data_IF_725192370013
#
_entry.id   IF_725192370013
#
_cell.length_a   1.000
_cell.length_b   1.000
_cell.length_c   1.000
_cell.angle_alpha   90.00
_cell.angle_beta   90.00
_cell.angle_gamma   90.00
#
_symmetry.space_group_name_H-M   'P 1'
#
loop_
_entity.id
_entity.type
_entity.pdbx_description
1 polymer ?
#
# COMPACT_ATOMS: atom_id res chain seq x y z
N UNK A 1 54.80 -37.70 0.93
CA UNK A 1 55.61 -38.16 1.07
C UNK A 1 56.00 -36.12 1.30
N UNK A 2 56.04 -35.27 2.10
CA UNK A 2 56.52 -34.69 3.30
C UNK A 2 57.58 -33.39 3.26
N UNK A 3 56.41 -32.34 4.07
CA UNK A 3 56.93 -31.87 5.28
C UNK A 3 57.34 -30.21 4.68
N UNK A 4 57.54 -28.90 5.08
CA UNK A 4 57.40 -28.64 6.34
C UNK A 4 57.19 -27.04 6.10
N UNK A 5 56.37 -27.13 7.07
CA UNK A 5 56.26 -26.44 8.79
C UNK A 5 56.77 -25.08 8.32
N UNK A 6 56.89 -24.06 9.11
CA UNK A 6 55.97 -23.54 10.58
C UNK A 6 56.25 -21.83 11.06
N UNK A 7 55.69 -21.39 11.62
CA UNK A 7 55.72 -20.04 12.60
C UNK A 7 54.70 -19.01 12.35
N UNK A 8 53.27 -18.79 13.03
CA UNK A 8 53.33 -18.67 14.50
C UNK A 8 54.33 -17.74 15.49
N UNK A 9 54.02 -16.46 15.58
CA UNK A 9 54.09 -15.96 16.99
C UNK A 9 53.53 -13.93 16.76
N UNK A 10 52.70 -13.64 17.35
CA UNK A 10 52.73 -13.48 18.93
C UNK A 10 51.23 -12.78 18.62
N UNK A 11 51.12 -12.72 20.42
CA UNK A 11 49.79 -12.51 20.78
C UNK A 11 49.80 -10.70 21.64
N UNK A 12 48.99 -10.24 21.81
CA UNK A 12 48.45 -9.87 23.11
C UNK A 12 48.46 -7.78 23.75
N UNK A 13 47.93 -7.28 24.12
CA UNK A 13 47.66 -6.03 24.89
C UNK A 13 47.98 -4.91 24.57
N UNK A 14 46.61 -3.98 25.16
CA UNK A 14 46.63 -3.25 26.20
C UNK A 14 44.77 -3.17 26.30
N UNK A 15 44.67 -3.27 27.19
CA UNK A 15 43.40 -2.59 28.02
C UNK A 15 43.81 -1.56 28.70
N UNK A 16 42.43 -0.91 29.13
CA UNK A 16 42.50 -0.09 30.33
C UNK A 16 42.70 0.99 30.22
N UNK A 17 41.63 2.59 30.16
CA UNK A 17 41.10 2.72 31.35
C UNK A 17 40.02 3.81 31.43
N UNK A 18 38.85 3.65 31.74
CA UNK A 18 37.85 4.56 32.59
C UNK A 18 37.61 6.32 32.35
N UNK A 19 36.93 6.57 32.56
CA UNK A 19 35.58 6.92 33.51
C UNK A 19 34.31 7.78 33.12
N UNK A 20 33.34 7.60 33.60
CA UNK A 20 32.34 8.18 34.08
C UNK A 20 31.78 9.87 33.20
N UNK A 21 30.50 10.29 33.35
CA UNK A 21 29.57 11.03 33.73
C UNK A 21 28.26 10.91 33.25
N UNK A 22 27.50 10.29 33.89
CA UNK A 22 25.98 10.44 33.88
C UNK A 22 25.94 12.02 34.77
N UNK A 23 24.71 12.87 34.22
CA UNK A 23 24.09 13.20 35.55
C UNK A 23 22.27 13.32 34.99
N UNK A 24 21.60 13.33 35.63
CA UNK A 24 20.18 13.01 35.93
C UNK A 24 19.35 13.91 35.28
N UNK A 25 18.06 13.82 34.72
CA UNK A 25 16.79 14.35 34.53
C UNK A 25 16.66 15.35 35.54
N UNK A 26 15.92 16.70 34.77
CA UNK A 26 14.61 17.14 35.23
C UNK A 26 14.04 18.40 33.68
N UNK A 27 12.73 18.45 33.76
CA UNK A 27 11.67 18.81 33.12
C UNK A 27 12.05 20.35 32.85
N UNK A 28 11.77 20.75 31.75
CA UNK A 28 11.01 22.04 31.62
C UNK A 28 9.79 21.99 30.30
N UNK A 29 8.82 22.05 30.30
CA UNK A 29 7.59 22.22 29.51
C UNK A 29 7.62 23.50 29.08
N UNK A 30 7.68 23.44 27.75
CA UNK A 30 7.24 24.91 26.64
C UNK A 30 6.54 24.81 25.64
N UNK A 31 4.72 24.68 26.05
CA UNK A 31 3.79 24.94 24.74
C UNK A 31 3.76 25.85 24.54
N UNK A 32 4.13 26.68 23.25
CA UNK A 32 3.44 27.89 22.84
C UNK A 32 2.81 27.78 21.82
N UNK A 33 1.30 28.55 21.59
CA UNK A 33 0.10 28.18 21.33
C UNK A 33 0.00 28.74 19.61
N UNK A 34 -0.41 28.23 18.90
CA UNK A 34 -1.24 28.13 17.69
C UNK A 34 -2.38 29.42 17.75
N UNK A 35 -2.22 30.22 17.29
CA UNK A 35 -3.76 31.37 17.32
C UNK A 35 -5.23 30.94 16.66
N UNK A 36 -5.99 31.23 17.11
CA UNK A 36 -7.52 31.31 17.51
C UNK A 36 -7.66 32.17 16.19
N UNK A 37 -8.04 31.54 14.74
CA UNK A 37 -9.09 32.15 13.95
C UNK A 37 -10.70 31.79 14.54
N UNK A 38 -11.63 32.52 14.71
CA UNK A 38 -13.20 32.28 14.78
C UNK A 38 -13.58 32.58 13.34
N UNK A 39 -14.32 32.60 12.60
CA UNK A 39 -14.79 32.98 11.82
C UNK A 39 -16.68 32.33 11.90
N UNK A 40 -17.67 33.93 12.79
CA UNK A 40 -18.68 33.18 13.12
C UNK A 40 -19.60 34.01 12.17
N UNK A 41 -20.71 33.52 11.83
CA UNK A 41 -22.25 33.52 10.68
C UNK A 41 -23.30 32.42 10.86
N UNK A 42 -23.74 32.88 11.63
CA UNK A 42 -25.09 33.26 11.88
C UNK A 42 -25.99 32.83 11.16
N UNK A 43 -27.26 32.06 11.71
CA UNK A 43 -28.12 31.56 11.20
C UNK A 43 -29.55 32.24 10.23
N UNK A 44 -30.00 31.82 9.47
CA UNK A 44 -31.69 32.14 9.20
C UNK A 44 -32.13 31.06 7.90
N UNK A 45 -32.80 30.44 7.92
CA UNK A 45 -33.79 29.72 8.55
C UNK A 45 -34.60 28.53 7.65
N UNK A 46 -35.77 28.63 8.71
CA UNK A 46 -36.67 27.19 8.14
C UNK A 46 -37.57 26.73 6.71
N UNK A 47 -37.86 26.06 6.14
CA UNK A 47 -39.05 25.29 5.82
C UNK A 47 -39.14 24.33 5.26
N UNK A 48 -39.37 22.93 5.63
CA UNK A 48 -40.96 22.14 5.47
C UNK A 48 -40.21 21.09 4.11
N UNK A 49 -39.87 19.69 4.48
CA UNK A 49 -40.70 18.68 3.95
C UNK A 49 -40.28 17.83 2.59
N UNK A 50 -40.83 16.36 2.69
CA UNK A 50 -40.46 15.08 2.14
C UNK A 50 -39.28 14.72 1.20
N UNK A 51 -38.82 13.83 1.65
CA UNK A 51 -38.69 12.16 1.12
C UNK A 51 -38.04 11.57 1.78
N UNK A 52 -38.86 9.89 2.42
CA UNK A 52 -38.04 9.16 2.79
C UNK A 52 -37.34 7.96 2.36
N UNK A 53 -36.20 7.90 2.19
CA UNK A 53 -35.49 6.67 2.37
C UNK A 53 -33.63 6.63 2.58
N UNK A 54 -33.29 6.72 3.58
CA UNK A 54 -32.03 7.06 3.42
C UNK A 54 -31.63 6.95 4.85
N UNK A 55 -30.92 5.31 4.99
CA UNK A 55 -30.01 4.67 6.45
C UNK A 55 -29.24 6.37 6.45
N UNK A 56 -29.08 7.14 7.53
CA UNK A 56 -28.30 8.09 7.84
C UNK A 56 -26.91 7.40 7.98
N UNK A 57 -25.86 7.59 6.83
CA UNK A 57 -24.63 8.30 7.35
C UNK A 57 -24.51 8.37 8.82
N UNK A 58 -23.93 8.18 10.09
CA UNK A 58 -24.06 8.70 11.00
C UNK A 58 -22.69 9.21 10.95
N UNK A 59 -22.49 10.72 10.77
CA UNK A 59 -20.71 11.36 10.77
C UNK A 59 -20.07 10.45 12.06
N UNK A 60 -18.79 9.84 12.10
CA UNK A 60 -18.81 9.24 13.59
C UNK A 60 -18.02 10.92 13.99
N UNK A 61 -18.88 11.63 15.16
CA UNK A 61 -18.54 12.98 15.84
C UNK A 61 -17.77 11.90 16.70
N UNK A 62 -16.49 12.64 16.96
CA UNK A 62 -15.87 11.94 18.13
C UNK A 62 -16.13 12.81 19.50
N UNK A 63 -16.40 11.32 19.79
CA UNK A 63 -17.18 11.77 21.60
C UNK A 63 -15.97 12.54 22.63
N UNK A 64 -16.04 13.64 23.14
CA UNK A 64 -15.56 14.54 24.16
C UNK A 64 -16.08 14.13 25.67
N UNK A 65 -15.21 12.95 25.89
CA UNK A 65 -15.14 12.48 27.39
C UNK A 65 -14.02 13.34 28.50
N UNK A 66 -14.17 13.91 29.33
CA UNK A 66 -13.28 14.95 30.24
C UNK A 66 -11.88 15.20 29.96
N UNK A 67 -12.63 15.95 29.02
CA UNK A 67 -11.31 16.98 27.52
C UNK A 67 -10.76 16.14 26.58
N UNK A 68 -10.51 14.48 26.29
CA UNK A 68 -10.15 13.94 25.59
C UNK A 68 -10.98 13.32 24.37
N UNK A 69 -10.84 13.71 23.36
CA UNK A 69 -10.57 13.26 22.21
C UNK A 69 -10.88 11.85 21.85
N UNK A 70 -12.19 11.13 21.90
CA UNK A 70 -12.27 9.75 21.87
C UNK A 70 -13.31 9.38 20.74
N UNK A 71 -12.51 8.44 19.06
CA UNK A 71 -12.91 7.59 18.28
C UNK A 71 -14.12 6.95 19.00
N UNK A 72 -15.25 6.59 18.31
CA UNK A 72 -16.15 5.81 18.38
C UNK A 72 -15.80 4.02 19.20
N UNK A 73 -14.72 3.92 17.95
CA UNK A 73 -13.82 2.24 17.99
C UNK A 73 -13.14 2.44 19.09
N UNK A 74 -12.44 3.57 19.35
CA UNK A 74 -12.03 3.32 21.18
C UNK A 74 -12.98 2.33 22.60
N UNK A 75 -14.41 3.06 21.94
CA UNK A 75 -15.13 2.69 23.14
C UNK A 75 -15.65 1.28 22.86
N UNK A 76 -14.95 0.84 21.59
CA UNK A 76 -15.83 -0.34 21.07
C UNK A 76 -14.66 -1.77 21.67
N UNK A 77 -13.58 -0.94 21.20
CA UNK A 77 -12.16 -2.18 21.37
C UNK A 77 -11.81 -1.79 22.63
N UNK A 78 -12.42 -1.65 23.52
CA UNK A 78 -12.45 -1.87 25.16
C UNK A 78 -12.92 -2.54 26.40
N UNK A 79 -13.65 -3.47 25.30
CA UNK A 79 -14.49 -3.68 26.81
C UNK A 79 -13.51 -5.75 26.83
N UNK A 80 -13.04 -5.86 27.83
CA UNK A 80 -12.99 -7.27 28.18
C UNK A 80 -13.45 -8.36 27.71
N UNK A 81 -14.99 -7.83 27.64
CA UNK A 81 -15.91 -9.42 26.20
C UNK A 81 -15.94 -8.12 25.15
N UNK A 82 -14.88 -8.89 24.13
CA UNK A 82 -15.40 -9.20 22.39
C UNK A 82 -16.23 -9.88 22.41
N UNK A 83 -17.52 -9.69 22.21
CA UNK A 83 -18.38 -10.26 22.07
C UNK A 83 -18.83 -10.46 20.48
N UNK A 84 -18.57 -9.56 19.64
CA UNK A 84 -17.94 -9.50 18.53
C UNK A 84 -17.30 -10.42 17.67
N UNK A 85 -16.38 -10.70 18.53
CA UNK A 85 -15.19 -11.55 18.38
C UNK A 85 -15.59 -13.02 18.46
N UNK A 86 -15.78 -13.25 19.51
CA UNK A 86 -17.20 -14.78 19.90
C UNK A 86 -17.82 -14.83 18.71
N UNK A 87 -18.64 -14.21 18.93
CA UNK A 87 -19.54 -14.54 17.49
C UNK A 87 -19.02 -14.61 16.76
N UNK A 88 -18.41 -14.03 16.09
CA UNK A 88 -17.25 -14.14 14.45
C UNK A 88 -17.09 -15.55 14.87
N UNK A 89 -16.30 -16.11 16.09
CA UNK A 89 -15.97 -17.51 16.16
C UNK A 89 -17.19 -18.32 16.00
N UNK A 90 -18.24 -18.27 16.61
CA UNK A 90 -19.35 -19.14 16.92
C UNK A 90 -19.96 -19.03 15.07
N UNK A 91 -20.12 -18.38 14.56
CA UNK A 91 -20.13 -17.70 13.28
C UNK A 91 -18.96 -19.01 12.13
N UNK A 92 -18.08 -18.54 12.61
CA UNK A 92 -17.03 -19.21 11.49
C UNK A 92 -16.88 -20.64 11.88
N UNK A 93 -16.98 -21.41 13.03
CA UNK A 93 -17.18 -22.66 13.61
C UNK A 93 -18.23 -23.32 13.35
N UNK A 94 -19.29 -22.56 13.31
CA UNK A 94 -20.56 -23.52 12.48
C UNK A 94 -20.04 -23.48 10.85
N UNK A 95 -19.95 -22.83 10.39
CA UNK A 95 -19.36 -23.05 8.42
C UNK A 95 -18.39 -24.02 8.57
N UNK A 96 -17.56 -24.28 9.50
CA UNK A 96 -16.55 -25.57 9.30
C UNK A 96 -16.77 -26.60 10.73
N UNK A 97 -17.16 -27.51 9.76
CA UNK A 97 -17.85 -28.67 10.51
C UNK A 97 -16.46 -29.41 11.18
N UNK A 98 -16.99 -29.80 12.56
CA UNK A 98 -16.21 -30.42 13.89
C UNK A 98 -14.72 -29.85 14.32
N UNK A 99 -15.00 -27.70 14.23
CA UNK A 99 -14.16 -27.07 14.51
C UNK A 99 -14.64 -26.14 15.66
N UNK A 100 -14.04 -25.95 17.12
CA UNK A 100 -14.53 -25.66 18.16
C UNK A 100 -14.28 -23.85 18.11
N UNK A 101 -14.79 -22.99 18.25
CA UNK A 101 -14.50 -21.75 18.57
C UNK A 101 -13.38 -21.08 19.51
N UNK A 102 -13.29 -21.67 20.59
CA UNK A 102 -12.07 -21.69 20.99
C UNK A 102 -10.96 -22.36 20.55
N UNK A 103 -11.17 -23.46 19.61
CA UNK A 103 -10.06 -23.91 19.01
C UNK A 103 -9.57 -23.12 17.97
N UNK A 104 -10.62 -22.57 16.98
CA UNK A 104 -10.03 -21.53 16.52
C UNK A 104 -9.54 -20.26 16.58
N UNK A 105 -9.94 -19.87 17.84
CA UNK A 105 -9.35 -18.48 18.66
C UNK A 105 -7.73 -18.75 18.65
N UNK A 106 -7.57 -19.65 19.29
CA UNK A 106 -6.20 -20.30 19.63
C UNK A 106 -5.40 -20.80 18.29
N UNK A 107 -6.00 -21.20 17.15
CA UNK A 107 -5.48 -21.08 15.85
C UNK A 107 -4.89 -19.89 15.29
N UNK A 108 -5.99 -18.78 15.38
CA UNK A 108 -5.87 -17.30 15.63
C UNK A 108 -4.44 -16.71 16.14
N UNK A 109 -4.49 -16.91 17.32
CA UNK A 109 -3.14 -16.55 18.28
C UNK A 109 -1.75 -17.09 17.48
N UNK A 110 -1.95 -18.34 16.83
CA UNK A 110 -0.87 -18.86 16.18
C UNK A 110 -0.83 -18.79 14.60
N UNK A 111 -1.54 -18.46 14.26
CA UNK A 111 -1.26 -17.21 13.02
C UNK A 111 -0.74 -16.11 13.37
N UNK A 112 -0.92 -15.50 13.98
CA UNK A 112 -0.03 -14.20 14.69
C UNK A 112 1.57 -14.42 14.61
N UNK A 113 1.80 -15.66 15.47
CA UNK A 113 3.04 -15.70 15.01
C UNK A 113 3.80 -16.36 14.14
N UNK A 114 2.92 -17.06 13.03
CA UNK A 114 3.55 -17.33 11.88
C UNK A 114 3.76 -15.89 11.16
N UNK A 115 2.82 -15.25 11.02
CA UNK A 115 2.74 -13.95 10.18
C UNK A 115 2.47 -12.55 11.44
N UNK A 116 3.49 -12.41 11.63
CA UNK A 116 2.79 -10.90 13.21
C UNK A 116 2.87 -9.94 12.25
N UNK A 117 2.96 -9.33 11.11
CA UNK A 117 1.87 -8.44 10.69
C UNK A 117 0.18 -8.30 10.52
N UNK A 118 -0.10 -9.36 10.38
CA UNK A 118 -1.23 -9.67 10.73
C UNK A 118 -2.40 -8.79 11.72
N UNK A 119 -1.81 -9.07 12.85
CA UNK A 119 -2.14 -8.64 13.95
C UNK A 119 -2.03 -7.20 13.92
N UNK A 120 -1.05 -5.90 13.47
CA UNK A 120 -1.01 -4.89 13.29
C UNK A 120 -2.06 -4.62 12.69
N UNK A 121 -2.96 -5.33 11.38
CA UNK A 121 -3.59 -4.48 10.24
C UNK A 121 -5.29 -5.00 10.43
N UNK A 122 -5.14 -6.24 11.60
CA UNK A 122 -5.89 -6.47 12.64
C UNK A 122 -6.55 -5.13 13.27
N UNK A 123 -5.89 -4.70 13.97
CA UNK A 123 -6.10 -3.68 15.13
C UNK A 123 -6.26 -2.34 14.03
N UNK A 124 -5.63 -2.19 12.64
CA UNK A 124 -5.88 -0.95 12.25
C UNK A 124 -7.39 -1.11 11.56
N UNK A 125 -8.10 -2.44 11.50
CA UNK A 125 -8.92 -2.41 10.88
C UNK A 125 -9.14 -2.53 8.80
N UNK A 126 -7.86 -3.04 8.83
CA UNK A 126 -7.36 -3.35 7.53
C UNK A 126 -8.21 -5.02 7.05
N UNK A 127 -8.19 -5.77 8.17
CA UNK A 127 -8.21 -6.85 7.67
C UNK A 127 -9.40 -7.15 8.90
N UNK A 128 -10.55 -7.75 8.71
CA UNK A 128 -11.40 -8.48 9.32
C UNK A 128 -11.53 -9.51 10.38
N UNK A 129 -11.79 -9.68 11.52
CA UNK A 129 -11.68 -11.02 12.44
C UNK A 129 -12.37 -12.43 11.37
N UNK A 130 -13.34 -12.45 11.28
CA UNK A 130 -13.86 -13.13 10.54
C UNK A 130 -13.33 -13.86 9.29
N UNK A 131 -12.25 -13.09 8.51
CA UNK A 131 -11.35 -13.40 7.33
C UNK A 131 -10.55 -14.13 8.27
N UNK A 132 -9.71 -13.41 9.50
CA UNK A 132 -8.35 -14.16 10.06
C UNK A 132 -9.07 -15.46 11.40
N UNK A 133 -10.10 -15.92 11.05
CA UNK A 133 -10.32 -16.97 11.49
C UNK A 133 -10.83 -18.14 10.42
N UNK A 134 -11.16 -17.56 9.53
CA UNK A 134 -11.23 -18.11 8.39
C UNK A 134 -10.18 -18.55 7.66
N UNK A 135 -8.89 -18.60 7.75
CA UNK A 135 -7.68 -18.18 7.27
C UNK A 135 -7.18 -19.00 8.79
N UNK A 136 -7.31 -19.15 9.93
CA UNK A 136 -6.76 -19.90 10.96
C UNK A 136 -7.48 -21.09 11.06
N UNK A 137 -8.93 -21.56 10.61
CA UNK A 137 -9.54 -22.92 10.16
C UNK A 137 -8.80 -23.81 9.21
N UNK A 138 -7.89 -23.36 8.24
CA UNK A 138 -6.76 -24.47 7.31
C UNK A 138 -5.21 -23.36 8.25
N UNK A 139 -5.07 -23.62 9.50
CA UNK A 139 -3.72 -23.00 9.69
C UNK A 139 -2.78 -23.91 9.41
N UNK A 140 -2.62 -25.43 9.12
CA UNK A 140 -1.75 -25.95 8.49
C UNK A 140 -1.60 -25.90 7.01
N UNK A 141 -2.81 -25.13 5.64
CA UNK A 141 -2.22 -24.91 4.87
C UNK A 141 -1.67 -23.63 4.99
N UNK A 142 -2.08 -22.69 5.43
CA UNK A 142 -1.24 -21.30 5.56
C UNK A 142 -0.11 -21.29 6.04
N UNK A 143 0.44 -22.60 7.18
CA UNK A 143 1.85 -23.02 7.27
C UNK A 143 2.47 -23.33 5.84
N UNK A 144 2.29 -24.05 4.99
CA UNK A 144 2.39 -24.55 4.01
C UNK A 144 2.98 -23.67 3.17
N UNK A 145 2.03 -22.68 2.67
CA UNK A 145 2.10 -21.64 2.36
C UNK A 145 3.19 -20.72 1.94
N UNK A 146 2.94 -20.64 3.99
CA UNK A 146 4.01 -19.36 4.03
C UNK A 146 5.54 -20.42 3.76
N UNK A 147 5.74 -21.50 4.46
CA UNK A 147 7.00 -22.31 4.17
C UNK A 147 7.35 -22.50 2.27
N UNK A 148 6.23 -22.40 1.66
CA UNK A 148 6.44 -22.79 0.18
C UNK A 148 6.83 -21.74 -0.61
N UNK A 149 6.65 -20.42 -0.07
CA UNK A 149 6.67 -18.94 -0.50
C UNK A 149 7.75 -18.69 0.09
N UNK A 150 8.39 -18.88 1.10
CA UNK A 150 9.75 -18.71 1.61
C UNK A 150 10.78 -19.69 0.85
N UNK A 151 10.60 -20.91 0.44
CA UNK A 151 11.33 -21.49 -0.15
C UNK A 151 11.35 -21.18 -1.82
N UNK A 152 10.30 -20.36 -2.12
CA UNK A 152 10.26 -19.86 -3.58
C UNK A 152 10.73 -18.60 -3.76
N UNK A 153 11.01 -18.22 -2.82
CA UNK A 153 11.98 -16.60 -2.39
C UNK A 153 12.80 -16.96 -2.18
N UNK A 154 13.51 -18.39 -1.41
CA UNK A 154 14.76 -17.68 -0.63
C UNK A 154 15.96 -17.21 -1.35
N UNK A 155 16.18 -17.08 -2.73
CA UNK A 155 17.52 -16.69 -3.09
C UNK A 155 17.17 -15.03 -3.20
N UNK A 156 16.18 -14.30 -2.55
CA UNK A 156 16.18 -12.82 -2.72
C UNK A 156 15.38 -12.74 -0.93
N UNK A 157 16.19 -11.27 -0.53
CA UNK A 157 16.01 -11.18 0.86
C UNK A 157 14.95 -10.71 0.78
N UNK A 158 13.84 -11.26 0.94
CA UNK A 158 12.09 -10.82 1.32
C UNK A 158 11.65 -11.12 2.49
N UNK A 159 10.35 -10.23 3.23
CA UNK A 159 9.80 -10.84 4.38
C UNK A 159 8.63 -11.34 3.69
N UNK A 160 8.70 -12.52 3.44
CA UNK A 160 7.23 -13.83 3.28
C UNK A 160 6.51 -12.84 3.83
N UNK A 161 6.39 -13.19 5.10
CA UNK A 161 5.29 -12.89 6.44
C UNK A 161 4.77 -11.00 6.42
N UNK A 162 5.31 -10.53 5.95
CA UNK A 162 4.66 -9.22 6.20
C UNK A 162 4.53 -9.20 4.02
N UNK A 163 5.04 -9.84 3.52
CA UNK A 163 4.14 -10.10 2.55
C UNK A 163 2.92 -10.71 2.54
N UNK A 164 3.05 -11.86 2.94
CA UNK A 164 1.35 -12.16 3.01
C UNK A 164 0.45 -11.51 4.43
N UNK A 165 0.96 -10.42 5.21
CA UNK A 165 0.50 -9.71 6.02
C UNK A 165 0.07 -8.94 4.78
N UNK A 166 -0.03 -8.19 4.17
CA UNK A 166 -0.22 -7.14 3.23
C UNK A 166 -1.24 -8.00 1.91
N UNK A 167 -0.79 -9.46 1.62
CA UNK A 167 -1.69 -9.86 0.69
C UNK A 167 -2.60 -11.75 1.37
N UNK A 168 -3.44 -11.55 2.30
CA UNK A 168 -4.03 -12.35 2.99
C UNK A 168 -4.28 -13.42 2.38
N UNK A 169 -4.79 -13.64 1.04
CA UNK A 169 -5.30 -14.47 0.36
C UNK A 169 -4.03 -15.37 0.07
N UNK A 170 -2.75 -15.13 -0.09
CA UNK A 170 -1.61 -15.58 -0.42
C UNK A 170 -1.46 -16.37 0.73
N UNK A 171 -1.87 -16.87 1.83
CA UNK A 171 -2.33 -18.27 2.82
C UNK A 171 -3.38 -18.71 2.55
N UNK A 172 -4.18 -18.48 1.21
CA UNK A 172 -5.38 -19.85 0.90
C UNK A 172 -5.55 -20.02 -0.09
N UNK A 173 -3.80 -19.99 -0.95
CA UNK A 173 -3.00 -21.26 -1.69
C UNK A 173 -3.57 -21.91 -2.19
N UNK A 174 -4.62 -22.47 -3.22
CA UNK A 174 -4.88 -24.24 -3.45
C UNK A 174 -3.74 -24.51 -4.11
N UNK A 175 -2.96 -24.16 -5.12
CA UNK A 175 -1.77 -24.69 -6.10
C UNK A 175 -1.26 -23.61 -6.04
N UNK A 176 0.33 -24.45 -5.26
CA UNK A 176 1.37 -23.73 -5.20
C UNK A 176 2.01 -23.25 -6.25
N UNK A 177 1.99 -24.61 -7.23
CA UNK A 177 3.15 -25.00 -8.37
C UNK A 177 2.85 -24.18 -9.45
N UNK A 178 1.14 -23.77 -9.70
CA UNK A 178 1.17 -22.73 -10.53
C UNK A 178 1.53 -21.43 -10.00
N UNK A 179 1.75 -21.28 -8.62
CA UNK A 179 2.48 -19.81 -8.39
C UNK A 179 3.81 -19.88 -8.43
N UNK A 180 4.61 -21.25 -8.59
CA UNK A 180 5.94 -21.15 -8.57
C UNK A 180 6.23 -21.21 -9.96
N UNK A 181 5.32 -21.65 -10.74
CA UNK A 181 5.41 -21.95 -12.95
C UNK A 181 5.64 -20.16 -13.23
N UNK A 182 4.44 -19.21 -12.39
CA UNK A 182 4.36 -18.13 -13.22
C UNK A 182 5.46 -16.93 -12.35
N UNK A 183 6.48 -17.37 -11.00
CA UNK A 183 7.41 -17.09 -10.63
C UNK A 183 8.97 -17.24 -11.57
N UNK A 184 8.72 -18.06 -12.10
CA UNK A 184 9.61 -18.99 -12.80
C UNK A 184 9.73 -18.20 -14.27
N UNK A 185 8.47 -17.96 -14.80
CA UNK A 185 8.50 -17.48 -15.80
C UNK A 185 8.42 -16.07 -15.92
N UNK A 186 8.12 -15.58 -14.57
CA UNK A 186 8.41 -13.85 -14.96
C UNK A 186 9.87 -13.07 -14.75
N UNK A 187 10.39 -14.09 -14.20
CA UNK A 187 11.91 -14.23 -13.61
C UNK A 187 12.82 -13.98 -15.25
N UNK A 188 12.22 -14.90 -15.54
CA UNK A 188 12.67 -15.47 -17.12
C UNK A 188 12.35 -13.92 -18.16
N UNK A 189 11.14 -13.65 -18.23
CA UNK A 189 11.13 -12.76 -19.30
C UNK A 189 11.15 -10.93 -18.55
N UNK A 190 11.43 -10.85 -17.24
CA UNK A 190 12.06 -9.62 -16.93
C UNK A 190 13.25 -9.66 -16.46
N UNK A 191 14.46 -11.21 -16.19
CA UNK A 191 15.59 -11.18 -16.60
C UNK A 191 16.48 -10.38 -18.16
N UNK A 192 15.16 -10.38 -18.96
CA UNK A 192 15.83 -9.83 -20.80
C UNK A 192 15.08 -8.47 -20.60
N UNK A 193 14.69 -7.84 -19.75
CA UNK A 193 14.93 -6.36 -19.32
C UNK A 193 15.23 -5.42 -18.42
N UNK A 194 15.89 -6.68 -17.49
CA UNK A 194 16.91 -5.97 -16.70
C UNK A 194 15.82 -6.03 -15.48
N UNK A 195 14.75 -6.10 -15.11
CA UNK A 195 14.25 -6.14 -13.81
C UNK A 195 13.84 -7.02 -13.01
N UNK A 196 13.80 -7.06 -11.66
CA UNK A 196 13.70 -7.87 -10.53
C UNK A 196 12.57 -8.68 -10.57
N UNK A 197 12.36 -9.75 -10.85
CA UNK A 197 10.56 -10.03 -10.96
C UNK A 197 10.36 -10.17 -9.21
N UNK A 198 11.08 -10.74 -8.45
CA UNK A 198 11.07 -11.24 -6.76
C UNK A 198 10.90 -9.62 -6.06
N UNK A 199 11.62 -8.71 -6.73
CA UNK A 199 11.02 -7.14 -6.09
C UNK A 199 9.48 -6.72 -6.39
N UNK A 200 9.57 -7.12 -8.03
CA UNK A 200 8.03 -6.93 -8.44
C UNK A 200 6.80 -7.56 -7.68
N UNK A 201 7.08 -8.77 -7.41
CA UNK A 201 6.18 -9.66 -6.24
C UNK A 201 6.03 -9.12 -4.85
N UNK A 202 7.07 -8.72 -4.72
CA UNK A 202 7.16 -8.05 -3.08
C UNK A 202 5.96 -6.46 -3.59
N UNK A 203 6.19 -5.78 -4.44
CA UNK A 203 5.58 -4.73 -4.68
C UNK A 203 4.05 -4.87 -5.13
N UNK A 204 3.90 -5.93 -5.64
CA UNK A 204 2.09 -5.88 -6.06
C UNK A 204 1.69 -7.74 -5.64
N UNK A 205 2.03 -8.22 -4.43
CA UNK A 205 1.49 -9.62 -3.80
C UNK A 205 0.31 -10.39 -4.47
N UNK A 206 -0.76 -9.79 -4.82
CA UNK A 206 -1.86 -9.82 -5.63
C UNK A 206 -1.39 -10.42 -6.78
N UNK A 207 -0.41 -9.86 -7.73
CA UNK A 207 -0.03 -10.64 -9.07
C UNK A 207 0.53 -12.09 -8.84
N UNK A 208 0.40 -12.94 -7.33
CA UNK A 208 0.71 -14.24 -7.76
C UNK A 208 -0.82 -14.70 -7.49
N UNK A 209 -1.38 -14.24 -7.47
CA UNK A 209 -3.13 -14.89 -7.28
C UNK A 209 -3.76 -14.69 -8.41
N UNK A 210 -3.67 -13.57 -9.35
CA UNK A 210 -4.29 -12.90 -10.81
C UNK A 210 -4.15 -14.60 -11.50
N UNK A 211 -5.39 -14.62 -12.58
CA UNK A 211 -5.43 -15.23 -13.38
C UNK A 211 -4.62 -15.12 -14.50
N UNK A 212 -3.65 -16.22 -15.13
CA UNK A 212 -2.66 -15.80 -16.29
C UNK A 212 -2.96 -15.26 -17.40
N UNK A 213 -4.07 -15.02 -18.56
CA UNK A 213 -4.33 -14.24 -19.02
C UNK A 213 -4.25 -12.51 -18.33
N UNK A 214 -4.93 -12.19 -17.17
CA UNK A 214 -4.82 -10.80 -16.47
C UNK A 214 -3.48 -10.71 -15.93
N UNK A 215 -2.70 -11.67 -15.63
CA UNK A 215 -1.29 -11.08 -14.83
C UNK A 215 -0.24 -10.99 -16.53
N UNK A 216 -0.31 -12.00 -17.05
CA UNK A 216 0.28 -11.75 -18.59
C UNK A 216 -0.10 -9.60 -19.27
N UNK A 217 -0.87 -9.62 -18.89
CA UNK A 217 -1.57 -8.08 -19.36
C UNK A 217 -0.61 -7.54 -18.60
N UNK A 218 -0.64 -7.34 -17.00
CA UNK A 218 0.36 -6.66 -16.24
C UNK A 218 2.05 -7.02 -16.34
N UNK A 219 2.35 -7.82 -16.56
CA UNK A 219 3.93 -8.21 -16.51
C UNK A 219 4.15 -7.65 -17.94
N UNK A 220 3.49 -7.43 -19.26
CA UNK A 220 3.53 -6.87 -20.47
C UNK A 220 3.66 -5.42 -19.92
N UNK A 221 2.70 -4.86 -19.05
CA UNK A 221 2.45 -2.96 -19.20
C UNK A 221 4.06 -2.83 -17.61
N UNK A 222 3.95 -3.44 -17.17
CA UNK A 222 5.75 -3.77 -16.50
C UNK A 222 6.70 -3.17 -17.28
N UNK A 223 6.78 -4.67 -18.33
CA UNK A 223 8.05 -4.36 -19.07
C UNK A 223 7.91 -3.05 -20.08
N UNK A 224 6.54 -2.69 -20.74
CA UNK A 224 6.78 -1.54 -21.15
C UNK A 224 6.94 -0.35 -20.81
N UNK A 225 6.67 0.00 -19.44
CA UNK A 225 7.31 0.83 -18.78
C UNK A 225 8.62 0.54 -18.19
N UNK A 226 9.23 -0.27 -17.84
CA UNK A 226 10.34 -0.69 -18.22
C UNK A 226 11.68 -0.16 -19.28
N UNK A 227 11.07 -0.20 -20.67
CA UNK A 227 11.57 0.38 -21.70
C UNK A 227 11.00 1.50 -21.66
N UNK A 228 9.82 2.21 -21.26
CA UNK A 228 9.78 3.38 -21.29
C UNK A 228 10.90 4.53 -20.51
N UNK A 229 11.13 3.82 -19.26
CA UNK A 229 11.87 4.25 -18.37
C UNK A 229 13.18 3.39 -17.84
N UNK A 230 14.25 3.19 -18.54
CA UNK A 230 15.36 2.20 -18.69
C UNK A 230 16.28 2.01 -17.41
N UNK A 231 16.02 3.57 -16.49
CA UNK A 231 17.02 3.67 -15.47
C UNK A 231 15.84 3.21 -14.27
N UNK A 232 14.74 3.81 -14.08
CA UNK A 232 13.05 3.28 -13.36
C UNK A 232 13.50 2.27 -12.71
N UNK A 233 13.69 2.73 -11.09
CA UNK A 233 12.62 1.49 -10.55
C UNK A 233 11.56 0.91 -10.49
N UNK A 234 10.85 0.23 -11.46
CA UNK A 234 9.75 0.06 -11.63
C UNK A 234 8.75 -1.37 -10.32
N UNK A 235 9.26 -1.59 -9.71
CA UNK A 235 8.76 -1.67 -8.52
C UNK A 235 8.70 -1.16 -7.37
N UNK A 236 9.61 -0.34 -7.09
CA UNK A 236 9.14 1.32 -6.52
C UNK A 236 7.51 2.14 -7.18
N UNK A 237 8.03 1.71 -8.38
CA UNK A 237 6.80 2.85 -8.66
C UNK A 237 5.55 2.10 -8.22
N UNK A 238 5.21 0.32 -8.80
CA UNK A 238 4.10 -0.29 -8.54
C UNK A 238 3.79 -0.98 -6.82
N UNK A 239 4.67 -0.48 -6.15
CA UNK A 239 4.44 -0.28 -5.00
C UNK A 239 3.71 0.90 -4.29
N UNK A 240 4.00 1.95 -5.41
CA UNK A 240 3.58 3.31 -4.74
C UNK A 240 2.27 3.23 -5.27
N UNK A 241 1.84 2.66 -6.62
CA UNK A 241 0.95 3.47 -7.62
C UNK A 241 0.98 1.92 -8.16
N UNK A 242 0.23 0.52 -7.99
CA UNK A 242 0.04 -0.48 -8.70
C UNK A 242 -1.11 -0.50 -10.23
N UNK A 243 -1.41 0.92 -9.74
CA UNK A 243 -2.42 0.89 -11.14
C UNK A 243 -1.83 0.95 -12.19
N UNK A 244 -0.73 1.63 -12.02
CA UNK A 244 -0.12 1.71 -13.40
C UNK A 244 -0.19 0.60 -14.23
N UNK A 245 -0.02 -0.21 -13.88
CA UNK A 245 0.29 -1.71 -14.03
C UNK A 245 -1.17 -2.26 -14.51
N UNK A 246 -2.15 -2.50 -13.40
CA UNK A 246 -3.36 -2.95 -13.34
C UNK A 246 -4.46 -1.89 -14.80
N UNK A 247 -4.20 -0.78 -14.72
CA UNK A 247 -5.07 -0.26 -16.00
C UNK A 247 -4.45 0.38 -17.38
N UNK A 248 -5.38 -0.03 -17.91
CA UNK A 248 -4.92 0.41 -19.57
C UNK A 248 -4.88 2.27 -19.59
N UNK A 249 -5.71 2.78 -19.05
CA UNK A 249 -6.06 4.13 -18.65
C UNK A 249 -4.75 4.82 -18.08
N UNK A 250 -4.64 4.47 -16.99
CA UNK A 250 -3.64 4.81 -15.84
C UNK A 250 -1.83 4.39 -16.69
N UNK A 251 -2.10 3.81 -17.40
CA UNK A 251 -0.52 3.43 -18.03
C UNK A 251 -0.56 4.57 -19.19
N UNK A 252 -1.22 4.98 -19.97
CA UNK A 252 -1.39 5.61 -21.04
C UNK A 252 -1.01 7.46 -20.14
N UNK A 253 -1.72 7.65 -19.24
CA UNK A 253 -1.36 8.44 -18.62
C UNK A 253 -0.07 8.94 -18.20
N UNK A 254 0.51 7.39 -17.39
CA UNK A 254 2.51 7.97 -16.91
C UNK A 254 3.05 7.89 -18.24
N UNK A 255 2.50 7.65 -19.11
CA UNK A 255 3.52 7.49 -20.40
C UNK A 255 3.64 9.24 -21.30
N UNK A 256 2.64 9.66 -21.15
CA UNK A 256 2.34 11.11 -21.11
C UNK A 256 2.82 11.79 -20.38
N UNK A 257 3.15 11.41 -18.82
CA UNK A 257 3.34 12.51 -17.72
C UNK A 257 5.11 12.42 -17.93
N UNK A 258 5.78 11.01 -18.59
CA UNK A 258 7.15 10.41 -18.82
C UNK A 258 7.95 11.65 -19.88
N UNK A 259 6.94 11.30 -21.51
CA UNK A 259 6.89 12.32 -21.92
C UNK A 259 6.82 13.59 -22.01
N UNK A 260 5.79 14.26 -21.25
CA UNK A 260 6.22 15.77 -20.52
C UNK A 260 7.18 16.01 -20.02
N UNK A 261 7.81 15.24 -18.87
CA UNK A 261 8.75 15.29 -17.54
C UNK A 261 10.50 15.67 -18.85
N UNK A 262 10.33 14.67 -19.53
CA UNK A 262 11.73 14.65 -20.68
C UNK A 262 11.82 15.79 -21.03
N UNK A 263 10.58 15.99 -21.87
CA UNK A 263 10.82 17.76 -22.25
C UNK A 263 10.40 18.60 -21.58
N UNK A 264 10.76 18.87 -20.58
CA UNK A 264 10.62 19.83 -19.71
C UNK A 264 11.66 19.93 -18.85
N UNK A 265 12.43 18.78 -18.77
CA UNK A 265 13.73 18.82 -18.10
C UNK A 265 15.02 18.86 -18.42
N UNK A 266 15.72 19.69 -17.67
CA UNK A 266 17.25 19.73 -18.38
C UNK A 266 17.90 18.22 -18.59
N UNK A 267 18.93 18.50 -20.01
CA UNK A 267 19.41 17.25 -20.26
C UNK A 267 19.86 16.20 -19.09
N UNK A 268 20.63 17.09 -17.93
CA UNK A 268 21.37 16.52 -17.48
C UNK A 268 20.71 15.54 -16.00
N UNK A 269 19.56 15.86 -16.14
CA UNK A 269 17.87 15.61 -15.26
C UNK A 269 18.25 13.72 -15.41
N UNK A 270 18.02 13.11 -14.16
CA UNK A 270 17.75 11.57 -14.27
C UNK A 270 16.50 11.52 -13.88
N UNK A 271 15.19 11.78 -14.97
CA UNK A 271 14.24 12.12 -14.85
C UNK A 271 13.65 10.62 -14.44
N UNK A 272 14.07 9.59 -15.39
CA UNK A 272 13.56 8.12 -14.68
C UNK A 272 13.68 7.51 -13.55
N UNK A 273 15.04 8.03 -12.48
CA UNK A 273 14.70 7.84 -11.23
C UNK A 273 14.21 8.67 -10.61
N UNK A 274 14.09 10.07 -11.13
CA UNK A 274 13.11 11.04 -10.07
C UNK A 274 11.48 10.45 -10.36
N UNK A 275 11.06 9.93 -11.16
CA UNK A 275 9.57 9.32 -11.78
C UNK A 275 9.51 8.22 -10.96
N UNK A 276 10.93 7.33 -10.28
CA UNK A 276 10.68 6.02 -9.55
C UNK A 276 10.48 6.59 -8.14
N UNK A 277 11.18 7.44 -7.53
CA UNK A 277 11.15 7.92 -6.09
C UNK A 277 10.31 8.77 -6.13
N UNK A 278 9.55 9.31 -7.34
CA UNK A 278 7.98 10.55 -6.48
C UNK A 278 7.12 10.17 -8.13
N UNK A 279 6.78 8.42 -7.89
CA UNK A 279 5.76 8.21 -8.55
C UNK A 279 4.46 8.67 -8.67
N UNK A 280 3.98 9.75 -7.99
CA UNK A 280 2.78 11.03 -8.05
C UNK A 280 2.61 11.77 -9.53
N UNK A 281 4.29 12.34 -10.02
CA UNK A 281 4.40 13.21 -10.96
C UNK A 281 4.54 12.14 -12.63
N UNK A 282 3.97 10.80 -12.29
CA UNK A 282 3.31 10.39 -13.76
C UNK A 282 1.61 10.43 -13.95
N UNK A 283 1.09 11.08 -13.07
CA UNK A 283 -0.24 11.21 -12.88
C UNK A 283 -0.74 12.81 -12.44
N UNK A 284 0.40 13.52 -12.91
CA UNK A 284 -0.05 14.93 -12.78
C UNK A 284 0.71 15.44 -14.10
N UNK A 285 -0.43 16.50 -14.86
CA UNK A 285 -0.01 17.38 -15.84
C UNK A 285 1.12 18.38 -15.61
N UNK A 286 2.02 17.91 -16.13
CA UNK A 286 3.42 18.38 -16.12
C UNK A 286 3.48 19.83 -15.95
N UNK A 287 3.00 19.89 -17.85
CA UNK A 287 2.65 21.63 -17.76
C UNK A 287 2.09 22.63 -16.81
N UNK A 288 0.53 22.59 -16.56
CA UNK A 288 0.17 22.79 -15.88
C UNK A 288 0.90 22.92 -14.03
N UNK A 289 1.70 22.05 -13.73
CA UNK A 289 2.03 21.90 -12.47
C UNK A 289 3.40 23.05 -12.71
N UNK A 290 4.02 23.08 -13.73
CA UNK A 290 5.06 24.25 -13.93
C UNK A 290 4.60 25.55 -14.15
N UNK A 291 3.68 25.96 -14.94
CA UNK A 291 3.15 27.37 -14.63
C UNK A 291 2.99 27.50 -13.48
N UNK A 292 2.47 26.85 -12.62
CA UNK A 292 1.92 26.67 -10.97
C UNK A 292 3.05 27.24 -10.48
N UNK A 293 4.24 26.29 -10.35
CA UNK A 293 5.64 26.56 -9.72
C UNK A 293 6.12 27.93 -9.95
N UNK A 294 6.14 28.10 -11.42
CA UNK A 294 6.76 29.63 -11.71
C UNK A 294 6.01 30.59 -11.40
N UNK A 295 4.30 30.28 -11.17
CA UNK A 295 3.77 31.33 -10.32
C UNK A 295 3.77 31.71 -8.78
N UNK A 296 4.08 30.49 -8.21
CA UNK A 296 4.31 30.90 -6.73
C UNK A 296 5.63 31.07 -6.20
N UNK A 297 6.36 30.71 -6.81
CA UNK A 297 7.99 30.28 -6.64
C UNK A 297 8.70 31.22 -7.70
N UNK A 298 8.78 31.99 -8.82
CA UNK A 298 9.02 32.55 -9.81
C UNK A 298 10.29 31.62 -9.80
N UNK A 299 11.57 32.27 -10.85
CA UNK A 299 12.53 31.63 -11.40
C UNK A 299 12.01 30.43 -12.02
N UNK A 300 12.78 29.27 -12.58
CA UNK A 300 13.13 28.53 -13.42
C UNK A 300 12.51 27.45 -12.86
N UNK A 301 11.02 26.73 -13.14
CA UNK A 301 10.32 26.04 -12.43
C UNK A 301 10.87 24.57 -12.67
N UNK A 302 11.39 24.05 -13.83
CA UNK A 302 12.04 22.90 -13.90
C UNK A 302 13.35 22.67 -12.96
N UNK A 303 14.03 23.77 -12.46
CA UNK A 303 15.39 23.47 -11.94
C UNK A 303 14.70 23.34 -10.19
N UNK A 304 13.48 24.20 -9.86
CA UNK A 304 12.97 24.17 -8.49
C UNK A 304 12.09 22.72 -8.58
N UNK A 305 11.90 22.15 -9.30
CA UNK A 305 11.23 20.46 -9.86
C UNK A 305 11.92 19.54 -9.46
N UNK A 306 13.08 19.82 -10.14
CA UNK A 306 14.59 18.60 -10.22
C UNK A 306 15.01 18.76 -8.62
N UNK A 307 15.52 19.81 -7.80
CA UNK A 307 15.68 20.29 -6.93
C UNK A 307 15.04 19.45 -5.65
N UNK A 308 13.53 19.25 -5.51
CA UNK A 308 12.88 19.30 -4.78
C UNK A 308 11.35 18.55 -5.26
N UNK A 309 11.36 17.35 -6.02
CA UNK A 309 9.79 16.83 -6.44
C UNK A 309 8.79 16.86 -5.87
N UNK A 310 9.06 16.55 -4.48
CA UNK A 310 7.94 16.73 -3.70
C UNK A 310 6.85 18.26 -3.28
N UNK A 311 7.20 19.15 -4.29
CA UNK A 311 6.35 20.10 -4.30
C UNK A 311 5.32 19.97 -5.23
N UNK A 312 5.51 18.95 -6.32
CA UNK A 312 4.35 18.34 -6.93
C UNK A 312 2.74 18.56 -5.22
N UNK A 313 3.24 17.98 -4.67
CA UNK A 313 2.09 18.02 -3.39
C UNK A 313 1.66 18.81 -2.61
N UNK A 314 2.45 20.40 -3.01
CA UNK A 314 2.14 21.36 -1.99
C UNK A 314 1.47 22.47 -3.22
N UNK A 315 1.41 22.61 -4.20
CA UNK A 315 1.67 23.46 -5.35
C UNK A 315 -0.08 23.18 -5.43
N UNK A 316 -0.81 21.96 -5.60
CA UNK A 316 -1.70 21.43 -5.97
C UNK A 316 -3.05 21.09 -5.18
N UNK A 317 -2.17 21.30 -3.62
CA UNK A 317 -3.78 21.34 -2.42
C UNK A 317 -4.70 22.63 -2.73
N UNK A 318 -4.51 23.54 -3.46
CA UNK A 318 -5.56 24.55 -3.69
C UNK A 318 -5.77 24.58 -5.26
N UNK A 319 -6.16 23.38 -5.90
CA UNK A 319 -6.04 23.36 -7.15
C UNK A 319 -6.58 22.12 -7.54
N UNK A 320 -8.05 20.91 -6.95
CA UNK A 320 -8.37 20.58 -7.96
C UNK A 320 -9.67 20.39 -8.45
N UNK A 321 -8.80 21.21 -9.32
CA UNK A 321 -9.72 21.62 -10.79
C UNK A 321 -9.29 21.05 -11.96
N UNK A 322 -9.86 20.07 -12.61
CA UNK A 322 -9.53 19.62 -13.59
C UNK A 322 -10.18 20.57 -14.69
N UNK A 323 -9.38 21.65 -14.70
CA UNK A 323 -9.61 22.27 -15.98
C UNK A 323 -9.09 22.08 -17.30
N UNK A 324 -10.14 21.29 -17.90
CA UNK A 324 -10.14 20.79 -19.14
C UNK A 324 -10.32 22.47 -19.83
N UNK A 325 -9.27 22.94 -20.40
CA UNK A 325 -8.94 24.07 -21.54
C UNK A 325 -9.90 23.57 -22.86
N UNK A 326 -10.92 24.10 -23.16
CA UNK A 326 -12.07 24.56 -24.33
C UNK A 326 -11.01 24.75 -25.37
N UNK A 327 -10.73 23.99 -25.93
CA UNK A 327 -10.97 24.41 -27.27
C UNK A 327 -11.86 24.97 -27.70
N UNK A 328 -12.31 26.06 -28.79
CA UNK A 328 -12.96 26.68 -29.45
C UNK A 328 -14.30 25.97 -30.14
N UNK A 329 -15.44 25.98 -29.26
CA UNK A 329 -16.67 25.94 -29.96
C UNK A 329 -17.10 24.66 -30.12
N UNK A 330 -18.18 24.64 -28.84
CA UNK A 330 -20.07 24.36 -28.20
C UNK A 330 -19.87 22.96 -27.47
N UNK A 331 -20.72 22.73 -26.58
CA UNK A 331 -20.64 21.91 -25.41
C UNK A 331 -21.13 20.51 -25.61
N UNK A 332 -20.53 19.50 -25.35
CA UNK A 332 -20.69 18.37 -24.91
C UNK A 332 -20.96 18.24 -23.53
N UNK A 333 -21.91 18.23 -22.42
CA UNK A 333 -21.85 18.30 -20.97
C UNK A 333 -21.60 16.43 -21.58
N UNK A 334 -20.58 16.14 -20.57
CA UNK A 334 -20.37 14.53 -19.72
C UNK A 334 -19.79 14.70 -18.88
N UNK A 335 -20.85 14.52 -17.51
CA UNK A 335 -19.95 14.55 -15.80
C UNK A 335 -19.27 13.52 -16.23
N UNK A 336 -18.35 13.20 -15.68
CA UNK A 336 -17.09 12.62 -15.68
C UNK A 336 -16.54 12.17 -13.72
N UNK A 337 -17.72 11.93 -13.35
CA UNK A 337 -17.51 10.72 -12.63
C UNK A 337 -16.84 9.67 -12.64
N UNK A 338 -15.74 10.04 -11.87
CA UNK A 338 -14.02 9.44 -11.22
C UNK A 338 -15.02 7.96 -11.11
N UNK A 339 -14.85 6.45 -11.13
CA UNK A 339 -15.04 5.33 -10.85
C UNK A 339 -14.63 5.26 -9.24
N UNK A 340 -15.44 4.95 -8.42
CA UNK A 340 -15.08 4.36 -7.04
C UNK A 340 -14.37 3.34 -7.36
N UNK A 341 -13.31 3.18 -6.53
CA UNK A 341 -12.08 1.75 -6.08
C UNK A 341 -13.01 0.73 -7.09
N UNK A 342 -12.68 -0.15 -7.64
CA UNK A 342 -13.09 -1.52 -7.97
C UNK A 342 -13.65 -2.26 -6.76
N UNK A 343 -14.25 -2.33 -6.14
CA UNK A 343 -15.29 -3.10 -5.15
C UNK A 343 -14.89 -4.53 -6.38
N UNK A 344 -14.22 -5.63 -5.76
CA UNK A 344 -13.96 -7.06 -6.05
C UNK A 344 -15.69 -7.22 -5.30
N UNK A 345 -16.70 -7.14 -6.40
CA UNK A 345 -17.86 -8.08 -6.17
C UNK A 345 -17.58 -9.48 -5.88
N UNK A 346 -17.44 -9.65 -4.81
CA UNK A 346 -17.88 -11.33 -4.11
C UNK A 346 -19.53 -11.50 -5.06
N UNK A 347 -19.43 -12.10 -5.79
CA UNK A 347 -20.72 -13.04 -6.67
C UNK A 347 -20.45 -14.42 -6.05
N UNK A 348 -20.66 -14.93 -4.79
CA UNK A 348 -20.87 -16.20 -4.89
C UNK A 348 -21.79 -16.80 -5.26
N UNK A 349 -22.05 -17.47 -6.55
CA UNK A 349 -22.74 -18.01 -7.33
C UNK A 349 -22.85 -19.50 -7.44
N UNK A 350 -24.13 -19.47 -6.73
CA UNK A 350 -24.07 -21.20 -6.35
C UNK A 350 -25.26 -21.60 -7.90
N UNK A 351 -25.33 -22.49 -7.87
CA UNK A 351 -25.90 -23.46 -9.65
C UNK A 351 -27.56 -22.99 -9.69
N UNK A 352 -27.78 -22.63 -10.60
CA UNK A 352 -28.76 -23.65 -11.55
C UNK A 352 -28.74 -24.22 -12.90
N UNK A 353 -28.63 -25.12 -13.93
CA UNK A 353 -28.95 -25.01 -15.12
C UNK A 353 -30.53 -25.48 -15.41
N UNK A 354 -30.96 -24.68 -15.96
CA UNK A 354 -31.95 -24.84 -16.96
C UNK A 354 -31.75 -25.03 -18.46
N UNK A 355 -32.52 -26.05 -19.20
CA UNK A 355 -32.71 -26.67 -20.56
C UNK A 355 -32.89 -25.81 -21.29
#
# INVERSE_FOLDING_TARGET
>A
MTTSSALVAGRAAAARARASARPSSTTSRARRPATRWRTRGEALGDEDDLDATRTPDVPSTPLRLLGRTIKPKHVIDGREDDALGRLAAEIVADEIEGVDAEALERDVERLFTLVEGLRRRERNGEITRVELLRIAGDLSGATKNVLGLRKLFASASLDIAEMCAREPDLLRVEDLDAVRERVKRTRETFGEVGMDADRFFDAMPSCLLAEASDFDVVAARAVALKKLMPDADVAKICRAKPWVCLDAKSYAIAECAVAATRAAMPPDCRVDLMLSDFPSLLFVDIDALLEDIKNVFGGDPAEILRRNPAISYRVRLDTFCIVARPNRGRPCLTTLTLPARPQFEKNSGIFKPLR
#
